data_IF_367226529023
#
_entry.id   IF_367226529023
#
_cell.length_a   1.000
_cell.length_b   1.000
_cell.length_c   1.000
_cell.angle_alpha   90.00
_cell.angle_beta   90.00
_cell.angle_gamma   90.00
#
_symmetry.space_group_name_H-M   'P 1'
#
loop_
_entity.id
_entity.type
_entity.pdbx_description
1 polymer ?
#
# COMPACT_ATOMS: atom_id res chain seq x y z
N UNK A 1 -16.36 25.82 -1.98
CA UNK A 1 -15.89 26.93 -0.62
C UNK A 1 -16.35 26.28 0.46
N UNK A 2 -14.70 26.57 0.86
CA UNK A 2 -14.31 26.10 2.18
C UNK A 2 -15.89 25.67 3.28
N UNK A 3 -16.07 24.94 3.98
CA UNK A 3 -16.99 24.88 5.02
C UNK A 3 -16.56 24.43 6.43
N UNK A 4 -16.95 25.09 7.61
CA UNK A 4 -16.67 24.14 8.82
C UNK A 4 -17.54 22.67 9.12
N UNK A 5 -18.40 22.67 8.14
CA UNK A 5 -18.66 21.27 8.07
C UNK A 5 -17.85 20.42 7.19
N UNK A 6 -16.63 20.48 6.42
CA UNK A 6 -15.80 19.78 6.55
C UNK A 6 -14.89 19.45 7.14
N UNK A 7 -14.89 20.32 8.14
CA UNK A 7 -14.21 20.12 9.42
C UNK A 7 -15.00 19.26 10.42
N UNK A 8 -15.76 18.94 10.26
CA UNK A 8 -16.96 17.91 11.33
C UNK A 8 -18.25 18.81 11.45
N UNK A 9 -18.05 20.17 11.38
CA UNK A 9 -19.55 20.65 12.27
C UNK A 9 -20.95 20.45 12.03
N UNK A 10 -21.60 20.30 12.15
CA UNK A 10 -22.82 20.29 12.02
C UNK A 10 -23.29 21.47 11.61
N UNK A 11 -24.47 21.66 10.98
CA UNK A 11 -24.69 23.26 10.20
C UNK A 11 -25.25 24.05 11.35
N UNK A 12 -25.36 23.50 11.95
CA UNK A 12 -25.89 24.54 13.60
C UNK A 12 -24.95 25.02 14.49
N UNK A 13 -24.33 23.88 14.48
CA UNK A 13 -22.94 23.89 15.07
C UNK A 13 -22.12 25.41 14.80
N UNK A 14 -21.86 25.38 13.21
CA UNK A 14 -21.54 26.47 12.59
C UNK A 14 -21.98 27.38 12.34
N UNK A 15 -23.52 27.79 12.21
CA UNK A 15 -24.32 28.71 12.69
C UNK A 15 -23.88 29.13 14.23
N UNK A 16 -23.86 28.70 14.76
CA UNK A 16 -23.79 29.47 16.44
C UNK A 16 -22.37 29.60 16.57
N UNK A 17 -21.37 28.79 16.25
CA UNK A 17 -19.86 29.47 16.21
C UNK A 17 -19.80 30.51 15.21
N UNK A 18 -20.52 30.73 14.44
CA UNK A 18 -20.70 32.27 13.73
C UNK A 18 -20.79 33.46 14.36
N UNK A 19 -21.86 32.98 14.53
CA UNK A 19 -22.75 33.66 15.49
C UNK A 19 -22.02 34.43 16.71
N UNK A 20 -21.56 33.62 17.88
CA UNK A 20 -20.71 33.60 18.58
C UNK A 20 -19.56 34.95 18.21
N UNK A 21 -18.85 34.51 17.53
CA UNK A 21 -17.82 35.75 16.85
C UNK A 21 -18.22 37.03 16.41
N UNK A 22 -19.78 37.04 15.69
CA UNK A 22 -20.04 38.30 15.73
C UNK A 22 -20.62 39.04 16.86
N UNK A 23 -21.44 38.51 17.72
CA UNK A 23 -22.37 38.81 18.94
C UNK A 23 -21.13 39.06 20.15
N UNK A 24 -20.62 38.27 20.03
CA UNK A 24 -19.32 37.89 21.18
C UNK A 24 -20.15 37.42 22.59
N UNK A 25 -19.89 37.73 23.64
CA UNK A 25 -20.46 37.17 25.06
C UNK A 25 -21.66 37.32 25.45
N UNK A 26 -22.70 36.20 24.85
CA UNK A 26 -23.95 36.21 25.17
C UNK A 26 -24.95 34.91 25.97
N UNK A 27 -26.14 35.12 26.37
CA UNK A 27 -26.70 33.77 26.59
C UNK A 27 -27.12 32.95 25.51
N UNK A 28 -27.65 32.00 25.89
CA UNK A 28 -28.35 30.39 24.86
C UNK A 28 -29.15 31.35 24.62
N UNK A 29 -30.28 31.95 24.87
CA UNK A 29 -31.58 32.57 24.72
C UNK A 29 -31.10 33.88 23.70
N UNK A 30 -30.39 34.56 23.43
CA UNK A 30 -29.87 35.45 22.59
C UNK A 30 -29.06 34.76 21.24
N UNK A 31 -28.13 33.47 21.83
CA UNK A 31 -27.49 32.86 21.02
C UNK A 31 -28.72 32.07 20.07
N UNK A 32 -29.32 31.47 20.27
CA UNK A 32 -30.23 31.10 19.37
C UNK A 32 -31.24 31.54 18.37
N UNK A 33 -31.93 33.07 18.94
CA UNK A 33 -32.10 33.87 18.15
C UNK A 33 -30.78 35.05 17.04
N UNK A 34 -29.86 34.82 17.05
CA UNK A 34 -28.64 35.40 16.70
C UNK A 34 -27.94 34.15 15.57
N UNK A 35 -28.80 33.11 15.54
CA UNK A 35 -27.78 32.07 14.67
C UNK A 35 -29.01 31.38 14.33
N UNK A 36 -30.05 31.19 14.08
CA UNK A 36 -31.25 30.85 13.62
C UNK A 36 -30.90 29.49 14.23
N UNK A 37 -30.85 28.60 15.36
CA UNK A 37 -30.69 27.45 15.54
C UNK A 37 -32.27 27.56 16.57
N UNK A 38 -32.86 26.60 16.68
CA UNK A 38 -33.96 26.62 17.58
C UNK A 38 -33.41 26.19 19.13
N UNK A 39 -34.54 27.24 19.55
CA UNK A 39 -34.38 26.78 21.51
C UNK A 39 -33.95 25.72 21.58
N UNK A 40 -34.97 24.71 21.26
CA UNK A 40 -34.73 23.49 21.34
C UNK A 40 -33.48 22.75 21.59
N UNK A 41 -32.61 23.18 20.61
CA UNK A 41 -31.21 22.65 20.23
C UNK A 41 -30.36 23.20 20.67
N UNK A 42 -30.25 24.50 20.98
CA UNK A 42 -29.16 25.36 21.38
C UNK A 42 -28.00 24.60 22.25
N UNK A 43 -28.59 24.06 23.45
CA UNK A 43 -28.06 23.41 24.34
C UNK A 43 -27.14 22.67 24.35
N UNK A 44 -27.53 21.62 23.46
CA UNK A 44 -27.07 20.48 22.32
C UNK A 44 -26.05 21.17 21.74
N UNK A 45 -25.96 22.01 21.14
CA UNK A 45 -25.31 22.80 19.78
C UNK A 45 -23.79 23.14 20.98
N UNK A 46 -24.40 24.27 21.64
CA UNK A 46 -23.29 24.58 22.81
C UNK A 46 -22.10 23.46 23.46
N UNK A 47 -23.26 22.61 23.85
CA UNK A 47 -22.37 21.31 24.76
C UNK A 47 -21.57 20.18 23.48
N UNK A 48 -21.59 20.21 22.33
CA UNK A 48 -20.47 19.81 21.16
C UNK A 48 -19.70 20.74 20.92
N UNK A 49 -20.23 22.38 20.56
CA UNK A 49 -19.20 23.36 20.83
C UNK A 49 -18.23 23.24 22.10
N UNK A 50 -19.23 22.94 23.14
CA UNK A 50 -17.68 22.94 24.19
C UNK A 50 -17.00 21.74 24.46
N UNK A 51 -17.24 20.35 24.13
CA UNK A 51 -16.81 19.21 24.04
C UNK A 51 -15.28 19.83 22.88
N UNK A 52 -15.57 20.12 21.64
CA UNK A 52 -14.68 20.68 20.36
C UNK A 52 -13.89 21.64 20.87
N UNK A 53 -14.20 22.14 22.76
CA UNK A 53 -13.44 23.23 22.87
C UNK A 53 -13.61 24.54 22.38
N UNK A 54 -14.52 24.70 20.81
CA UNK A 54 -14.55 25.94 20.13
C UNK A 54 -15.36 27.28 21.05
N UNK A 55 -15.88 26.77 22.17
CA UNK A 55 -16.45 28.24 22.72
C UNK A 55 -15.78 27.90 24.53
N UNK A 56 -16.20 28.82 25.42
CA UNK A 56 -15.92 29.28 26.89
C UNK A 56 -17.34 29.96 27.20
N UNK A 57 -17.80 28.83 28.47
CA UNK A 57 -18.79 29.22 28.88
C UNK A 57 -18.58 30.11 30.31
N UNK A 58 -19.41 30.94 30.91
CA UNK A 58 -18.70 31.90 32.47
C UNK A 58 -20.02 31.48 33.12
N UNK A 59 -19.57 30.00 33.45
CA UNK A 59 -20.77 29.98 35.01
C UNK A 59 -21.25 30.47 35.81
N UNK A 60 -20.59 31.60 36.40
CA UNK A 60 -20.71 32.42 37.29
C UNK A 60 -21.61 33.67 37.05
N UNK A 61 -21.95 33.42 35.39
CA UNK A 61 -22.98 34.70 34.91
C UNK A 61 -24.46 33.81 35.25
N UNK A 62 -25.34 34.95 35.61
CA UNK A 62 -26.64 34.40 35.75
C UNK A 62 -27.43 35.37 34.61
N UNK A 63 -27.91 35.04 33.22
CA UNK A 63 -27.59 33.79 33.15
C UNK A 63 -26.55 33.48 32.23
N UNK A 64 -25.91 31.80 32.27
CA UNK A 64 -24.87 31.75 31.75
C UNK A 64 -24.97 32.31 30.63
N UNK A 65 -23.21 32.77 29.95
CA UNK A 65 -22.82 33.43 28.85
C UNK A 65 -21.93 32.50 28.51
N UNK A 66 -21.64 32.69 26.84
CA UNK A 66 -21.12 31.49 26.34
C UNK A 66 -19.68 32.88 25.20
N UNK A 67 -18.83 32.24 24.94
CA UNK A 67 -17.65 33.35 23.84
C UNK A 67 -17.49 32.19 22.91
N UNK A 68 -17.02 32.29 21.88
CA UNK A 68 -15.97 31.54 20.99
C UNK A 68 -14.85 32.15 21.16
N UNK A 69 -14.25 30.81 20.60
CA UNK A 69 -12.74 30.77 21.07
C UNK A 69 -12.35 31.56 19.36
N UNK A 70 -11.11 32.23 19.31
CA UNK A 70 -10.81 32.76 18.14
C UNK A 70 -10.42 31.84 17.17
N UNK A 71 -11.00 32.21 15.85
CA UNK A 71 -11.14 31.04 14.70
C UNK A 71 -10.31 30.36 14.25
N UNK A 72 -8.73 30.94 14.01
CA UNK A 72 -7.72 29.84 14.06
C UNK A 72 -7.17 29.15 15.05
N UNK A 73 -7.46 29.32 16.24
CA UNK A 73 -7.13 27.99 17.53
C UNK A 73 -8.59 27.05 17.12
N UNK A 74 -9.52 27.85 16.48
CA UNK A 74 -10.94 26.97 16.60
C UNK A 74 -10.61 25.83 15.22
N UNK A 75 -10.18 26.47 14.13
CA UNK A 75 -9.63 25.92 13.44
C UNK A 75 -8.65 24.75 13.37
N UNK A 76 -7.65 25.17 13.80
CA UNK A 76 -6.68 24.12 14.44
C UNK A 76 -7.14 22.69 15.30
N UNK A 77 -8.08 23.17 16.07
CA UNK A 77 -8.41 22.39 17.03
C UNK A 77 -9.56 21.06 15.87
N UNK A 78 -10.12 21.91 15.31
CA UNK A 78 -11.09 20.73 14.26
C UNK A 78 -10.29 20.09 13.36
N UNK A 79 -9.38 20.59 12.45
CA UNK A 79 -8.14 19.70 11.72
C UNK A 79 -7.44 18.54 12.57
N UNK A 80 -6.90 18.88 13.82
CA UNK A 80 -6.28 17.85 14.84
C UNK A 80 -7.98 16.52 15.12
N UNK A 81 -8.55 17.06 15.57
CA UNK A 81 -9.91 16.34 16.23
C UNK A 81 -10.14 15.68 14.76
N UNK A 82 -10.23 16.34 13.77
CA UNK A 82 -10.34 15.10 12.21
C UNK A 82 -9.52 14.76 12.01
N UNK A 83 -7.87 14.64 12.01
CA UNK A 83 -7.02 14.13 11.63
C UNK A 83 -6.99 12.14 12.81
N UNK A 84 -7.12 13.05 13.88
CA UNK A 84 -7.52 11.88 14.81
C UNK A 84 -8.61 11.23 14.50
N UNK A 85 -9.98 11.27 13.99
CA UNK A 85 -10.93 10.32 13.57
C UNK A 85 -10.37 9.86 12.28
N UNK A 86 -9.78 9.99 11.59
CA UNK A 86 -8.85 9.79 10.58
C UNK A 86 -8.59 8.58 10.45
N UNK A 87 -7.39 8.62 11.52
CA UNK A 87 -6.18 7.90 11.92
C UNK A 87 -7.17 6.82 12.43
N UNK A 88 -7.85 7.10 13.48
CA UNK A 88 -8.73 5.16 14.40
C UNK A 88 -9.20 4.84 13.00
N UNK A 89 -9.97 5.29 12.37
CA UNK A 89 -10.62 4.41 10.98
C UNK A 89 -9.60 4.01 10.59
N UNK A 90 -8.63 4.59 9.88
CA UNK A 90 -7.53 3.61 9.02
C UNK A 90 -7.03 2.52 9.90
N UNK A 91 -6.81 2.83 11.10
CA UNK A 91 -6.26 1.36 11.85
C UNK A 91 -7.52 0.28 11.98
N UNK A 92 -8.50 0.66 12.60
CA UNK A 92 -9.80 0.18 11.88
C UNK A 92 -9.83 -1.20 10.93
N UNK A 93 -9.65 -0.38 10.10
CA UNK A 93 -9.58 -1.01 8.43
C UNK A 93 -8.52 -1.74 8.46
N UNK A 94 -6.84 -1.41 9.13
CA UNK A 94 -5.87 -2.81 8.54
C UNK A 94 -6.38 -3.94 9.58
N UNK A 95 -6.89 -3.91 10.80
CA UNK A 95 -7.19 -4.78 11.92
C UNK A 95 -8.42 -5.70 10.74
N UNK A 96 -9.63 -4.95 10.26
CA UNK A 96 -9.96 -5.96 9.44
C UNK A 96 -9.50 -6.96 8.37
N UNK A 97 -8.59 -6.56 7.50
CA UNK A 97 -7.99 -6.64 6.46
C UNK A 97 -6.78 -7.68 6.91
N UNK A 98 -6.36 -7.31 8.11
CA UNK A 98 -5.49 -8.39 8.93
C UNK A 98 -6.46 -9.79 9.38
N UNK A 99 -7.63 -9.67 9.72
CA UNK A 99 -8.55 -10.66 10.31
C UNK A 99 -8.92 -11.47 9.10
N UNK A 100 -9.26 -10.56 7.65
CA UNK A 100 -9.92 -11.20 6.78
C UNK A 100 -9.01 -12.14 6.01
N UNK A 101 -7.66 -11.49 5.97
CA UNK A 101 -6.69 -12.29 5.16
C UNK A 101 -6.58 -13.65 5.92
N UNK A 102 -6.80 -14.00 7.39
CA UNK A 102 -6.39 -14.94 8.17
C UNK A 102 -8.15 -16.04 8.23
N UNK A 103 -8.60 -15.63 7.79
CA UNK A 103 -10.12 -15.98 7.44
C UNK A 103 -9.99 -16.54 5.95
N UNK A 104 -9.50 -15.91 5.24
CA UNK A 104 -9.37 -16.39 3.51
C UNK A 104 -8.70 -17.03 3.63
N UNK A 105 -7.31 -16.67 4.14
CA UNK A 105 -6.25 -17.96 3.49
C UNK A 105 -6.40 -19.68 4.02
N UNK A 106 -7.49 -19.50 5.58
CA UNK A 106 -7.86 -20.84 6.30
C UNK A 106 -9.12 -22.20 4.76
N UNK A 107 -9.02 -21.02 3.90
CA UNK A 107 -9.90 -22.06 2.71
C UNK A 107 -9.16 -23.16 2.38
N UNK A 108 -9.19 -24.60 1.97
CA UNK A 108 -8.12 -25.11 1.36
C UNK A 108 -7.97 -24.72 0.16
N UNK A 109 -7.21 -24.74 -0.25
CA UNK A 109 -6.48 -24.28 -1.70
C UNK A 109 -7.51 -25.34 -3.29
N UNK A 110 -8.03 -24.96 -3.79
CA UNK A 110 -8.63 -25.64 -4.64
C UNK A 110 -7.85 -26.30 -5.32
N UNK A 111 -7.45 -27.94 -5.13
CA UNK A 111 -6.86 -28.80 -5.52
C UNK A 111 -7.09 -28.65 -7.07
N UNK A 112 -7.58 -27.93 -8.07
CA UNK A 112 -7.72 -28.09 -9.67
C UNK A 112 -6.19 -27.44 -10.03
N UNK A 113 -5.42 -28.25 -10.76
CA UNK A 113 -4.45 -26.97 -11.60
C UNK A 113 -4.80 -25.78 -12.49
N UNK A 114 -5.22 -25.25 -11.65
CA UNK A 114 -6.01 -23.30 -12.12
C UNK A 114 -4.48 -23.01 -12.36
N UNK A 115 -4.43 -22.92 -14.06
CA UNK A 115 -3.70 -21.68 -14.14
C UNK A 115 -4.23 -20.05 -14.25
N UNK A 116 -3.60 -19.29 -13.88
CA UNK A 116 -3.94 -18.03 -14.47
C UNK A 116 -3.09 -17.29 -15.64
N UNK A 117 -3.65 -16.49 -16.83
CA UNK A 117 -2.94 -15.96 -17.75
C UNK A 117 -3.26 -14.36 -17.61
N UNK A 118 -2.39 -13.71 -17.60
CA UNK A 118 -1.97 -12.27 -18.08
C UNK A 118 -1.60 -12.13 -19.43
N UNK A 119 -2.18 -11.25 -20.19
CA UNK A 119 -2.02 -10.71 -21.84
C UNK A 119 -1.69 -9.35 -22.09
N UNK A 120 -0.21 -9.21 -22.23
CA UNK A 120 0.22 -7.29 -22.14
C UNK A 120 0.74 -7.45 -21.37
N UNK A 121 1.66 -6.34 -21.47
CA UNK A 121 2.94 -5.69 -20.39
C UNK A 121 2.25 -5.73 -18.81
N UNK A 122 1.02 -4.50 -18.79
CA UNK A 122 0.70 -3.70 -17.91
C UNK A 122 0.15 -4.81 -16.69
N UNK A 123 -0.50 -6.09 -17.45
CA UNK A 123 -1.27 -7.35 -16.99
C UNK A 123 -0.75 -8.02 -16.30
N UNK A 124 0.74 -8.32 -17.37
CA UNK A 124 2.18 -9.01 -16.98
C UNK A 124 2.87 -9.06 -15.74
N UNK A 125 2.68 -7.30 -15.61
CA UNK A 125 3.81 -6.99 -14.21
C UNK A 125 2.71 -6.98 -13.01
N UNK A 126 1.38 -6.50 -13.34
CA UNK A 126 0.56 -6.49 -12.39
C UNK A 126 0.27 -8.08 -11.64
N UNK A 127 0.41 -9.25 -12.19
CA UNK A 127 0.22 -10.78 -11.98
C UNK A 127 1.40 -11.09 -11.80
N UNK A 128 2.76 -10.41 -11.75
CA UNK A 128 4.03 -10.59 -11.78
C UNK A 128 4.20 -10.52 -10.27
N UNK A 129 3.61 -8.63 -9.99
CA UNK A 129 4.42 -7.96 -8.56
C UNK A 129 3.06 -8.97 -7.84
N UNK A 130 1.55 -8.94 -8.09
CA UNK A 130 0.77 -9.97 -6.87
C UNK A 130 1.51 -11.24 -6.93
N UNK A 131 2.63 -12.10 -7.42
CA UNK A 131 2.70 -13.16 -7.03
C UNK A 131 3.77 -13.10 -6.46
N UNK A 132 5.26 -12.26 -6.39
CA UNK A 132 5.86 -12.05 -5.34
C UNK A 132 5.65 -11.49 -4.38
N UNK A 133 4.40 -10.63 -4.07
CA UNK A 133 3.59 -10.12 -2.92
C UNK A 133 3.07 -11.29 -2.11
N UNK A 134 2.65 -12.34 -2.83
CA UNK A 134 2.27 -13.81 -1.99
C UNK A 134 3.30 -14.58 -1.46
N UNK A 135 4.50 -14.26 -1.83
CA UNK A 135 5.93 -15.44 -1.51
C UNK A 135 5.79 -15.54 0.00
N UNK A 136 5.40 -16.32 1.11
CA UNK A 136 6.13 -16.71 2.35
C UNK A 136 7.36 -17.28 2.86
N UNK A 137 7.60 -18.53 1.99
CA UNK A 137 9.38 -19.18 2.76
C UNK A 137 10.59 -18.72 1.36
N UNK A 138 9.98 -18.58 -0.11
CA UNK A 138 11.23 -18.94 -0.80
C UNK A 138 10.32 -18.04 -2.15
N UNK A 139 11.30 -17.65 -2.91
CA UNK A 139 11.13 -16.93 -3.81
C UNK A 139 12.83 -17.25 -4.95
N UNK A 140 12.25 -18.07 -5.63
CA UNK A 140 13.60 -18.09 -7.19
C UNK A 140 12.98 -16.69 -8.39
N UNK A 141 13.90 -16.36 -8.55
CA UNK A 141 13.63 -15.61 -9.60
C UNK A 141 14.75 -16.12 -10.84
N UNK A 142 14.41 -16.00 -11.97
CA UNK A 142 15.19 -16.10 -13.32
C UNK A 142 14.99 -14.90 -14.12
N UNK A 143 15.45 -14.31 -14.29
CA UNK A 143 15.55 -13.38 -15.39
C UNK A 143 16.63 -13.50 -16.03
N UNK A 144 15.92 -13.73 -17.44
CA UNK A 144 16.75 -13.68 -18.55
C UNK A 144 17.49 -12.50 -20.00
N UNK A 145 16.98 -12.74 -20.85
CA UNK A 145 17.12 -11.49 -21.76
C UNK A 145 15.87 -10.24 -21.67
N UNK A 146 16.54 -8.88 -21.69
CA UNK A 146 15.22 -7.95 -21.11
C UNK A 146 14.30 -7.93 -22.48
N UNK A 147 13.34 -7.42 -22.16
CA UNK A 147 12.11 -7.78 -22.90
C UNK A 147 11.78 -6.13 -23.25
N UNK A 148 11.95 -5.66 -24.31
CA UNK A 148 12.13 -4.48 -25.11
C UNK A 148 10.65 -3.60 -24.87
N UNK A 149 9.54 -4.24 -24.54
CA UNK A 149 8.13 -3.68 -24.28
C UNK A 149 8.23 -3.45 -22.40
N UNK A 150 9.44 -3.60 -21.63
CA UNK A 150 9.51 -3.17 -20.18
C UNK A 150 10.49 -2.34 -20.08
N UNK A 151 9.69 -1.58 -19.38
CA UNK A 151 10.76 -0.11 -18.71
C UNK A 151 11.50 -0.64 -17.60
N UNK A 152 12.77 -1.37 -18.53
CA UNK A 152 13.73 -2.18 -16.89
C UNK A 152 13.88 -0.93 -15.64
N UNK A 153 13.75 0.58 -16.06
CA UNK A 153 13.74 0.99 -14.55
C UNK A 153 12.70 1.19 -14.13
N UNK A 154 11.78 1.95 -14.37
CA UNK A 154 10.23 1.06 -13.88
C UNK A 154 9.77 0.08 -13.20
N UNK A 155 9.94 -1.16 -14.12
CA UNK A 155 9.46 -2.70 -13.76
C UNK A 155 10.96 -3.13 -12.54
N UNK A 156 12.15 -2.27 -12.67
CA UNK A 156 13.59 -3.26 -11.92
C UNK A 156 13.14 -2.07 -10.54
N UNK A 157 12.20 -1.25 -10.03
CA UNK A 157 12.04 -0.67 -8.96
C UNK A 157 11.28 -0.88 -8.11
N UNK A 158 10.17 -1.29 -8.89
CA UNK A 158 8.58 -1.89 -8.66
C UNK A 158 9.23 -3.51 -7.75
N UNK A 159 9.60 -4.67 -9.18
CA UNK A 159 10.44 -5.63 -8.38
C UNK A 159 11.43 -5.73 -7.53
N UNK A 160 12.11 -4.54 -7.26
CA UNK A 160 12.89 -4.40 -5.99
C UNK A 160 12.27 -4.18 -4.48
N UNK A 161 11.34 -2.77 -4.97
CA UNK A 161 10.61 -3.13 -3.80
C UNK A 161 9.61 -4.23 -3.26
N UNK A 162 9.15 -5.26 -3.75
CA UNK A 162 8.57 -6.30 -3.60
C UNK A 162 9.94 -7.43 -2.94
N UNK A 163 10.85 -7.50 -3.41
CA UNK A 163 11.79 -8.18 -3.03
C UNK A 163 12.12 -7.74 -1.87
N UNK A 164 12.37 -6.42 -1.42
CA UNK A 164 12.96 -5.75 -0.19
C UNK A 164 11.69 -5.78 0.75
N UNK A 165 10.22 -6.00 0.43
CA UNK A 165 8.91 -6.84 1.26
C UNK A 165 8.70 -7.91 1.42
N UNK A 166 9.20 -9.07 0.41
CA UNK A 166 9.63 -10.35 1.16
C UNK A 166 10.47 -10.74 1.47
N UNK A 167 11.64 -9.72 1.72
CA UNK A 167 13.16 -10.43 2.51
C UNK A 167 12.64 -9.58 3.89
N UNK A 168 11.58 -8.61 4.13
CA UNK A 168 11.44 -8.13 5.57
C UNK A 168 10.62 -8.95 6.58
N UNK A 169 9.48 -9.93 4.81
CA UNK A 169 8.27 -10.70 5.69
C UNK A 169 9.44 -12.24 5.93
N UNK A 170 10.80 -12.51 5.87
CA UNK A 170 11.70 -13.54 6.24
C UNK A 170 11.84 -14.42 4.66
N UNK A 171 11.28 -14.12 4.33
CA UNK A 171 11.48 -14.88 2.36
C UNK A 171 12.74 -15.30 1.90
N UNK A 172 13.31 -16.20 2.12
CA UNK A 172 14.71 -16.39 1.18
C UNK A 172 14.77 -16.08 -0.45
N UNK A 173 15.15 -15.43 -1.08
CA UNK A 173 15.11 -14.83 -2.36
C UNK A 173 16.00 -15.10 -2.69
N UNK A 174 16.03 -15.86 -4.24
CA UNK A 174 17.59 -16.19 -4.88
C UNK A 174 16.93 -15.57 -6.35
N UNK A 175 17.94 -14.63 -6.88
CA UNK A 175 17.66 -14.51 -8.01
C UNK A 175 19.29 -14.59 -9.30
N UNK A 176 18.60 -15.29 -10.56
CA UNK A 176 19.42 -15.37 -11.79
C UNK A 176 19.38 -14.61 -12.64
N UNK A 177 20.46 -13.90 -12.76
CA UNK A 177 20.44 -13.05 -14.04
C UNK A 177 20.86 -13.34 -15.28
N UNK A 178 21.15 -12.83 -16.49
CA UNK A 178 21.86 -12.44 -17.42
C UNK A 178 22.83 -11.80 -17.28
N UNK A 179 24.04 -11.77 -17.69
CA UNK A 179 25.33 -10.50 -17.81
C UNK A 179 24.01 -9.44 -18.59
N UNK A 180 23.70 -9.90 -19.76
CA UNK A 180 23.15 -8.97 -20.78
C UNK A 180 22.39 -8.13 -19.83
N UNK A 181 21.20 -8.55 -19.04
CA UNK A 181 20.44 -7.61 -18.58
C UNK A 181 21.04 -7.04 -17.59
N UNK A 182 21.74 -7.42 -16.75
CA UNK A 182 22.92 -6.92 -15.53
C UNK A 182 23.49 -5.34 -16.33
N UNK A 183 24.15 -5.62 -17.76
CA UNK A 183 24.53 -4.26 -18.63
C UNK A 183 23.45 -3.43 -18.60
N UNK A 184 22.15 -4.21 -19.01
CA UNK A 184 20.94 -2.79 -19.22
C UNK A 184 20.35 -2.77 -18.35
N UNK A 185 20.53 -2.90 -17.11
CA UNK A 185 20.04 -1.80 -15.77
C UNK A 185 20.29 -0.83 -15.86
N UNK A 186 19.32 -0.08 -15.43
CA UNK A 186 19.65 1.52 -14.87
C UNK A 186 20.50 1.56 -13.56
N UNK A 187 21.53 2.74 -13.68
CA UNK A 187 22.53 2.38 -12.77
C UNK A 187 21.91 2.72 -11.27
N UNK A 188 20.76 3.44 -11.31
CA UNK A 188 20.00 3.45 -9.99
C UNK A 188 19.29 2.60 -9.79
N UNK A 189 19.20 1.60 -10.57
CA UNK A 189 18.30 0.22 -10.10
C UNK A 189 19.61 -1.00 -9.10
N UNK A 190 20.93 -0.98 -9.94
CA UNK A 190 21.74 -1.59 -9.83
C UNK A 190 22.09 -0.83 -8.23
N UNK A 191 22.11 0.22 -8.15
CA UNK A 191 22.52 0.56 -6.60
C UNK A 191 21.83 0.28 -5.89
N UNK A 192 20.33 0.69 -6.28
CA UNK A 192 19.25 0.36 -4.93
C UNK A 192 19.74 -1.28 -4.49
N UNK A 193 19.83 -2.35 -5.48
CA UNK A 193 20.59 -3.89 -5.46
C UNK A 193 21.67 -3.68 -4.22
N UNK A 194 22.40 -2.69 -4.62
CA UNK A 194 23.44 -2.86 -3.47
C UNK A 194 23.43 -2.44 -2.16
N UNK A 195 22.62 -1.12 -2.19
CA UNK A 195 22.35 -0.33 -0.79
C UNK A 195 21.42 -1.33 0.19
N UNK A 196 20.06 -1.79 -0.48
CA UNK A 196 19.58 -2.25 -0.29
C UNK A 196 19.33 -4.16 0.12
N UNK A 197 19.73 -4.18 -0.76
CA UNK A 197 19.42 -5.65 -0.95
C UNK A 197 20.88 -6.90 -0.60
N UNK A 198 22.38 -6.36 -1.17
CA UNK A 198 23.23 -6.54 -0.93
C UNK A 198 23.75 -7.56 0.57
N UNK A 199 23.30 -7.12 1.39
CA UNK A 199 24.00 -7.23 2.58
C UNK A 199 23.01 -8.44 3.28
N UNK A 200 21.47 -8.38 2.34
CA UNK A 200 20.54 -8.98 3.20
C UNK A 200 20.80 -10.60 3.34
N UNK A 201 20.67 -11.20 4.56
CA UNK A 201 21.25 -12.69 4.91
C UNK A 201 20.56 -13.77 4.08
N UNK A 202 18.69 -13.70 3.70
CA UNK A 202 18.34 -13.97 2.74
C UNK A 202 18.09 -13.50 1.31
N UNK A 203 18.90 -12.68 1.18
CA UNK A 203 19.40 -12.51 -0.32
C UNK A 203 20.36 -13.33 -0.90
N UNK A 204 20.16 -13.56 -2.33
CA UNK A 204 21.38 -14.26 -2.71
C UNK A 204 21.09 -13.88 -4.43
N UNK A 205 22.41 -13.41 -5.30
CA UNK A 205 22.24 -13.01 -6.09
C UNK A 205 23.16 -13.42 -7.07
N UNK A 206 23.25 -14.29 -8.22
CA UNK A 206 24.00 -14.49 -9.32
C UNK A 206 23.92 -14.42 -10.82
N UNK A 207 25.23 -14.86 -11.43
CA UNK A 207 24.89 -14.10 -13.03
C UNK A 207 25.16 -16.03 -13.63
N UNK A 208 24.74 -16.28 -15.05
CA UNK A 208 25.26 -17.03 -15.18
C UNK A 208 24.75 -16.97 -17.11
N UNK A 209 25.81 -17.49 -17.66
CA UNK A 209 25.37 -17.13 -19.30
C UNK A 209 24.46 -17.87 -19.73
N UNK A 210 24.06 -17.81 -20.84
CA UNK A 210 22.80 -18.88 -21.32
C UNK A 210 21.87 -19.07 -20.66
N UNK A 211 21.28 -17.64 -19.78
CA UNK A 211 19.96 -17.50 -19.17
C UNK A 211 18.77 -17.47 -20.37
N UNK A 212 18.01 -18.01 -20.90
CA UNK A 212 17.20 -17.53 -21.95
C UNK A 212 15.68 -17.23 -21.76
N UNK A 213 15.48 -18.13 -20.58
CA UNK A 213 14.09 -18.31 -20.16
C UNK A 213 13.37 -17.17 -18.76
N UNK A 214 12.84 -16.83 -18.85
CA UNK A 214 12.28 -15.81 -17.28
C UNK A 214 11.35 -16.56 -16.97
N UNK A 215 11.53 -17.05 -15.22
CA UNK A 215 10.13 -17.71 -14.33
C UNK A 215 10.52 -17.39 -13.46
N UNK A 216 9.83 -17.37 -12.44
CA UNK A 216 9.72 -17.76 -10.72
C UNK A 216 8.97 -18.48 -10.61
N UNK A 217 10.05 -19.24 -9.21
CA UNK A 217 9.10 -20.42 -8.52
C UNK A 217 8.95 -19.87 -6.65
N UNK A 218 7.93 -19.42 -6.63
CA UNK A 218 7.28 -18.97 -5.46
C UNK A 218 6.86 -20.18 -4.44
N UNK A 219 7.20 -20.63 -3.11
CA UNK A 219 7.30 -21.49 -2.13
C UNK A 219 7.00 -22.80 -2.35
N UNK A 220 7.92 -23.68 -3.48
CA UNK A 220 8.03 -24.67 -4.03
C UNK A 220 6.90 -25.23 -4.77
N UNK A 221 5.64 -24.32 -5.08
CA UNK A 221 4.67 -25.00 -5.38
C UNK A 221 4.05 -24.34 -6.66
N UNK A 222 4.47 -22.84 -6.86
CA UNK A 222 3.88 -21.98 -7.94
C UNK A 222 4.68 -21.38 -8.87
N UNK A 223 4.53 -21.24 -9.90
CA UNK A 223 5.09 -21.42 -11.08
C UNK A 223 4.64 -20.12 -12.06
N UNK A 224 5.20 -19.20 -12.30
CA UNK A 224 5.30 -18.03 -13.28
C UNK A 224 6.09 -17.99 -14.32
N UNK A 225 5.90 -17.97 -15.33
CA UNK A 225 6.01 -18.89 -16.49
C UNK A 225 6.22 -17.02 -17.39
N UNK A 226 7.07 -16.92 -18.25
CA UNK A 226 6.90 -15.71 -19.39
C UNK A 226 6.95 -16.18 -21.01
N UNK A 227 5.61 -16.25 -21.41
CA UNK A 227 5.50 -17.08 -22.45
C UNK A 227 5.88 -15.89 -23.90
N UNK A 228 6.97 -15.82 -24.57
CA UNK A 228 7.15 -15.20 -25.81
C UNK A 228 6.09 -15.42 -27.02
N UNK A 229 6.68 -13.51 -27.38
CA UNK A 229 5.25 -13.70 -28.33
C UNK A 229 5.86 -14.48 -29.77
N UNK A 230 4.77 -15.24 -30.52
CA UNK A 230 4.89 -15.65 -31.56
C UNK A 230 5.64 -15.04 -32.64
N UNK A 231 4.98 -13.89 -32.68
CA UNK A 231 5.54 -12.81 -34.00
C UNK A 231 6.85 -12.10 -33.95
N UNK A 232 7.46 -12.24 -32.56
CA UNK A 232 8.47 -11.00 -32.32
C UNK A 232 9.32 -12.49 -30.51
N UNK A 233 10.17 -13.36 -31.01
CA UNK A 233 10.44 -13.87 -30.12
C UNK A 233 11.50 -13.23 -28.62
N UNK A 234 11.45 -11.85 -28.72
CA UNK A 234 12.21 -11.10 -28.28
C UNK A 234 11.42 -10.31 -27.24
N UNK A 235 10.10 -10.23 -27.58
CA UNK A 235 9.28 -9.62 -26.78
C UNK A 235 8.29 -10.88 -25.68
N UNK A 236 8.40 -10.34 -24.50
CA UNK A 236 7.33 -11.18 -23.79
C UNK A 236 5.55 -10.93 -24.33
N UNK A 237 4.81 -12.31 -24.36
CA UNK A 237 3.43 -12.01 -24.74
C UNK A 237 2.44 -11.61 -24.01
N UNK A 238 3.00 -12.66 -22.90
CA UNK A 238 2.12 -13.26 -21.86
C UNK A 238 2.89 -13.62 -20.28
N UNK A 239 2.22 -13.73 -19.31
CA UNK A 239 2.67 -14.19 -17.89
C UNK A 239 1.20 -15.56 -17.77
N UNK A 240 2.34 -16.87 -17.38
CA UNK A 240 1.13 -17.80 -17.00
C UNK A 240 2.00 -18.04 -15.56
N UNK A 241 0.58 -18.31 -14.60
CA UNK A 241 0.45 -18.57 -13.06
C UNK A 241 0.16 -20.17 -13.30
N UNK A 242 1.12 -20.78 -12.97
CA UNK A 242 0.66 -22.12 -12.35
C UNK A 242 0.89 -22.56 -11.13
N UNK A 243 -0.12 -22.79 -10.38
CA UNK A 243 0.08 -23.44 -8.92
C UNK A 243 0.13 -25.43 -9.33
N UNK A 244 1.18 -25.88 -9.19
CA UNK A 244 1.53 -27.63 -9.19
C UNK A 244 2.74 -27.64 -8.83
N UNK A 245 2.77 -27.90 -7.55
CA UNK A 245 3.78 -28.48 -7.28
C UNK A 245 4.46 -29.86 -7.74
N UNK A 246 4.44 -30.74 -8.52
CA UNK A 246 5.19 -31.25 -9.31
C UNK A 246 5.60 -30.67 -10.33
N UNK A 247 5.19 -29.96 -10.87
CA UNK A 247 5.77 -29.39 -12.18
C UNK A 247 7.07 -28.01 -11.64
N UNK A 248 6.48 -27.20 -10.13
CA UNK A 248 7.49 -26.67 -9.39
C UNK A 248 8.84 -27.16 -9.10
N UNK A 249 8.63 -28.51 -8.32
CA UNK A 249 9.82 -29.55 -7.84
C UNK A 249 10.44 -29.91 -9.36
N UNK A 250 9.75 -30.28 -10.32
CA UNK A 250 11.02 -30.60 -11.63
C UNK A 250 11.56 -29.25 -12.74
N UNK A 251 10.53 -28.33 -12.25
CA UNK A 251 11.82 -27.14 -12.48
C UNK A 251 12.81 -26.22 -11.79
N UNK A 252 12.73 -26.83 -10.31
CA UNK A 252 13.91 -26.15 -9.30
C UNK A 252 15.01 -27.43 -9.45
N UNK A 253 15.04 -28.74 -10.06
CA UNK A 253 15.64 -29.72 -10.20
C UNK A 253 16.50 -29.14 -11.40
N UNK A 254 16.35 -28.45 -12.10
CA UNK A 254 16.56 -27.94 -13.23
C UNK A 254 17.12 -26.67 -13.40
N UNK A 255 16.89 -25.65 -12.27
CA UNK A 255 17.56 -24.65 -11.71
C UNK A 255 19.08 -24.98 -10.59
N UNK A 256 18.89 -25.72 -9.78
CA UNK A 256 19.96 -26.32 -9.09
C UNK A 256 21.38 -26.18 -9.37
N UNK A 257 21.56 -27.13 -10.74
CA UNK A 257 22.69 -27.16 -11.39
C UNK A 257 23.07 -26.42 -12.17
N UNK A 258 22.44 -24.87 -12.55
CA UNK A 258 22.54 -23.64 -12.89
C UNK A 258 22.75 -22.66 -12.15
N UNK A 259 22.44 -22.69 -10.68
CA UNK A 259 22.57 -21.81 -9.92
C UNK A 259 24.27 -21.84 -9.08
N UNK A 260 24.04 -23.18 -8.71
CA UNK A 260 25.47 -23.87 -8.63
C UNK A 260 26.85 -23.51 -8.89
N UNK A 261 26.74 -23.40 -10.79
CA UNK A 261 27.55 -23.16 -11.15
C UNK A 261 27.87 -21.56 -11.90
N UNK A 262 26.58 -21.06 -11.51
CA UNK A 262 26.61 -19.46 -11.44
C UNK A 262 27.24 -18.65 -10.49
N UNK A 263 27.84 -17.42 -11.04
CA UNK A 263 29.06 -16.65 -10.30
C UNK A 263 27.55 -15.72 -9.45
N UNK A 264 28.54 -15.43 -7.90
CA UNK A 264 27.49 -14.00 -7.54
C UNK A 264 28.26 -12.84 -8.08
N UNK A 265 26.88 -12.55 -7.90
CA UNK A 265 26.95 -11.36 -8.59
C UNK A 265 27.31 -10.26 -7.85
N UNK A 266 28.72 -9.56 -7.74
CA UNK A 266 29.15 -8.39 -7.55
C UNK A 266 29.28 -7.34 -8.00
N UNK A 267 28.99 -5.98 -7.31
CA UNK A 267 28.60 -4.91 -7.88
C UNK A 267 30.01 -4.25 -7.68
#
# INVERSE_FOLDING_TARGET
>A
MASLRDLGLSEYEARAYRALLRVGATTAKELSRASDVPMGRIYDVLNSLEQYHLIRSQAASRPKKYVAVEPDTALDRLLESKREELEEKASQYESVVDELAVELDAAEPVHDQFWTAAVGADETIDLLIERLAAADESLIMVAGTPSPQFDLGAVGDIVLEELESALDRGVDVSLLMSPDLVESLPERVGQQYVDTLADHPGFHVRTAENVTGVFNLIDGVEVCIEVPNPMDPGQAFALIDLKDPEFAANLRETFNPRWEAAVPLSF
#
